data_IF_254262373464
#
_entry.id   IF_254262373464
#
_cell.length_a   1.000
_cell.length_b   1.000
_cell.length_c   1.000
_cell.angle_alpha   90.00
_cell.angle_beta   90.00
_cell.angle_gamma   90.00
#
_symmetry.space_group_name_H-M   'P 1'
#
loop_
_entity.id
_entity.type
_entity.pdbx_description
1 polymer ?
#
# COMPACT_ATOMS: atom_id res chain seq x y z
N UNK A 1 -12.27 -3.42 -21.86
CA UNK A 1 -10.61 -2.48 -21.33
C UNK A 1 -11.21 -0.63 -21.07
N UNK A 2 -11.96 -0.26 -21.80
CA UNK A 2 -12.03 1.39 -22.35
C UNK A 2 -12.32 1.99 -20.93
N UNK A 3 -13.29 1.27 -19.96
CA UNK A 3 -13.35 1.70 -18.82
C UNK A 3 -12.18 2.78 -17.25
N UNK A 4 -11.24 1.25 -17.48
CA UNK A 4 -9.91 1.75 -16.52
C UNK A 4 -9.18 2.81 -17.38
N UNK A 5 -9.02 3.09 -18.77
CA UNK A 5 -7.99 4.09 -19.03
C UNK A 5 -8.33 5.69 -18.62
N UNK A 6 -10.01 5.56 -18.50
CA UNK A 6 -10.33 6.79 -18.14
C UNK A 6 -10.05 6.61 -16.41
N UNK A 7 -9.15 6.13 -15.67
CA UNK A 7 -9.12 6.33 -14.67
C UNK A 7 -6.83 6.55 -14.75
N UNK A 8 -6.45 6.08 -15.31
CA UNK A 8 -5.65 6.18 -15.71
C UNK A 8 -5.14 8.07 -15.46
N UNK A 9 -4.60 8.81 -14.41
CA UNK A 9 -3.94 10.26 -14.33
C UNK A 9 -2.20 10.26 -14.68
N UNK A 10 -1.97 10.71 -15.61
CA UNK A 10 -0.76 11.05 -15.51
C UNK A 10 -0.64 12.92 -14.88
N UNK A 11 -0.51 13.32 -13.86
CA UNK A 11 -0.10 14.45 -13.46
C UNK A 11 0.82 15.36 -13.96
N UNK A 12 0.97 16.25 -14.10
CA UNK A 12 2.43 16.86 -14.41
C UNK A 12 3.72 17.04 -12.79
N UNK A 13 2.84 17.03 -12.10
CA UNK A 13 3.70 17.17 -10.33
C UNK A 13 3.44 16.05 -9.88
N UNK A 14 4.93 15.47 -9.15
CA UNK A 14 5.16 14.34 -8.53
C UNK A 14 4.61 14.57 -7.35
N UNK A 15 4.55 15.82 -6.47
CA UNK A 15 3.54 16.23 -5.17
C UNK A 15 2.62 15.83 -5.31
N UNK A 16 2.13 16.52 -6.04
CA UNK A 16 0.49 15.89 -5.84
C UNK A 16 0.37 14.80 -6.25
N UNK A 17 0.85 14.20 -6.88
CA UNK A 17 1.09 12.38 -7.22
C UNK A 17 0.97 12.01 -5.89
N UNK A 18 2.26 12.00 -5.05
CA UNK A 18 2.34 11.13 -3.45
C UNK A 18 1.10 11.85 -2.98
N UNK A 19 0.64 13.17 -2.76
CA UNK A 19 -0.68 13.30 -1.88
C UNK A 19 -1.83 12.80 -2.06
N UNK A 20 -1.90 12.72 -3.39
CA UNK A 20 -3.06 12.09 -3.94
C UNK A 20 -2.70 10.36 -3.47
N UNK A 21 -1.93 9.99 -3.88
CA UNK A 21 -1.75 8.39 -3.61
C UNK A 21 -2.32 8.36 -1.40
N UNK A 22 -1.69 9.18 -0.68
CA UNK A 22 -1.75 8.84 0.53
C UNK A 22 -2.70 9.60 0.89
N UNK A 23 -3.85 10.66 0.40
CA UNK A 23 -5.32 10.25 0.48
C UNK A 23 -5.63 9.26 -0.41
N UNK A 24 -5.51 8.54 -0.60
CA UNK A 24 -6.04 7.16 -1.40
C UNK A 24 -7.22 7.83 -2.72
N UNK A 25 -7.09 9.21 -2.98
CA UNK A 25 -7.58 9.50 -4.10
C UNK A 25 -7.71 9.03 -5.54
N UNK A 26 -6.54 8.41 -5.88
CA UNK A 26 -5.95 7.68 -6.85
C UNK A 26 -4.81 6.46 -6.64
N UNK A 27 -4.69 5.60 -7.79
CA UNK A 27 -3.73 4.69 -7.61
C UNK A 27 -2.65 5.16 -8.12
N UNK A 28 -1.11 5.23 -7.51
CA UNK A 28 0.01 5.63 -8.03
C UNK A 28 0.75 4.53 -8.58
N UNK A 29 1.48 4.84 -10.09
CA UNK A 29 2.38 4.17 -10.23
C UNK A 29 3.77 4.03 -10.89
N UNK A 30 4.57 3.55 -10.31
CA UNK A 30 5.93 3.97 -10.34
C UNK A 30 7.44 2.77 -10.31
N UNK A 31 8.56 2.80 -10.26
CA UNK A 31 8.97 1.70 -10.30
C UNK A 31 8.97 1.33 -8.21
N UNK A 32 9.13 -0.09 -8.78
CA UNK A 32 8.42 -1.01 -7.44
C UNK A 32 9.61 -0.31 -5.81
N UNK A 33 10.91 -0.12 -6.52
CA UNK A 33 12.09 0.22 -5.88
C UNK A 33 11.79 1.65 -4.76
N UNK A 34 11.24 2.59 -5.54
CA UNK A 34 10.89 3.56 -5.37
C UNK A 34 9.82 3.92 -4.07
N UNK A 35 8.43 3.13 -4.46
CA UNK A 35 7.79 2.61 -3.62
C UNK A 35 7.84 2.11 -1.95
N UNK A 36 9.01 1.56 -2.11
CA UNK A 36 9.21 0.72 -1.12
C UNK A 36 10.10 2.10 -0.30
N UNK A 37 11.06 2.50 -0.85
CA UNK A 37 11.54 4.12 -0.52
C UNK A 37 10.33 4.86 0.43
N UNK A 38 9.23 5.32 -0.49
CA UNK A 38 7.85 5.94 -0.02
C UNK A 38 7.71 5.42 1.56
N UNK A 39 7.40 4.08 1.25
CA UNK A 39 7.32 3.09 2.54
C UNK A 39 8.01 3.54 3.90
N UNK A 40 9.47 3.06 3.95
CA UNK A 40 10.43 2.99 4.47
C UNK A 40 10.21 4.92 4.83
N UNK A 41 10.12 5.98 4.18
CA UNK A 41 10.25 6.99 4.96
C UNK A 41 9.16 7.64 5.17
N UNK A 42 8.11 7.04 5.06
CA UNK A 42 6.80 7.20 6.10
C UNK A 42 6.59 6.74 7.47
N UNK A 43 7.02 5.27 6.88
CA UNK A 43 7.15 4.83 8.13
C UNK A 43 8.44 5.03 9.17
N UNK A 44 9.65 5.67 8.85
CA UNK A 44 10.16 6.56 9.69
C UNK A 44 9.90 7.75 10.34
N UNK A 45 8.43 8.10 9.63
CA UNK A 45 8.40 9.60 10.35
C UNK A 45 7.21 8.87 11.49
N UNK A 46 6.26 8.12 10.74
CA UNK A 46 5.04 7.99 11.13
C UNK A 46 4.80 6.67 12.31
N UNK A 47 5.29 5.30 12.18
CA UNK A 47 5.96 4.44 12.44
C UNK A 47 4.37 3.42 11.84
N UNK A 48 3.84 4.11 10.97
CA UNK A 48 2.46 3.42 10.51
C UNK A 48 2.75 3.30 9.00
N UNK A 49 1.86 1.84 8.71
CA UNK A 49 1.79 2.04 6.81
C UNK A 49 0.47 2.36 6.59
N UNK A 50 0.58 3.22 5.97
CA UNK A 50 -0.77 3.58 5.16
C UNK A 50 -1.05 3.08 3.73
N UNK A 51 0.14 2.73 3.41
CA UNK A 51 0.09 2.72 1.92
C UNK A 51 0.37 0.88 1.75
N UNK A 52 -0.29 0.58 0.71
CA UNK A 52 -0.17 -1.37 -0.09
C UNK A 52 0.89 -1.36 -1.54
N UNK A 53 1.42 -2.16 -1.58
CA UNK A 53 1.64 -2.43 -3.06
C UNK A 53 1.14 -3.45 -3.55
N UNK A 54 0.50 -3.15 -5.12
CA UNK A 54 -0.01 -4.44 -5.10
C UNK A 54 1.37 -6.34 -5.63
N UNK A 55 0.54 -6.97 -5.38
CA UNK A 55 1.55 -8.35 -5.57
C UNK A 55 2.11 -8.08 -6.94
N UNK A 56 1.96 -8.06 -7.73
CA UNK A 56 2.09 -7.87 -9.16
C UNK A 56 2.58 -6.96 -9.88
N UNK A 57 3.64 -6.22 -10.49
CA UNK A 57 4.45 -5.39 -11.12
C UNK A 57 3.87 -5.39 -12.51
N UNK A 58 3.79 -4.52 -12.86
CA UNK A 58 2.79 -4.37 -14.42
C UNK A 58 4.10 -4.13 -15.61
N UNK A 59 5.50 -3.73 -15.58
CA UNK A 59 6.54 -4.11 -16.06
C UNK A 59 7.74 -4.86 -15.48
N UNK A 60 8.62 -5.73 -15.32
CA UNK A 60 9.95 -6.14 -15.27
C UNK A 60 11.01 -5.46 -14.30
N UNK A 61 11.46 -5.75 -14.20
CA UNK A 61 12.99 -4.97 -13.43
C UNK A 61 12.82 -3.98 -13.91
N UNK A 62 12.43 -2.44 -13.75
CA UNK A 62 12.36 -1.35 -14.21
C UNK A 62 13.99 -0.77 -13.84
N UNK A 63 15.28 -0.78 -14.77
CA UNK A 63 15.92 0.13 -14.63
C UNK A 63 16.24 1.54 -14.37
N UNK A 64 16.89 1.88 -13.43
CA UNK A 64 17.45 3.38 -13.86
C UNK A 64 18.73 3.54 -14.74
N UNK A 65 19.14 4.44 -15.46
CA UNK A 65 20.08 4.94 -16.10
C UNK A 65 20.56 6.13 -16.04
N UNK A 66 21.59 6.60 -16.19
CA UNK A 66 21.97 8.29 -16.69
C UNK A 66 22.06 8.04 -18.30
N UNK A 67 21.17 9.71 -18.36
CA UNK A 67 21.56 10.25 -19.66
C UNK A 67 22.45 11.13 -20.35
N UNK A 68 23.11 10.87 -20.74
CA UNK A 68 23.98 12.05 -22.03
C UNK A 68 23.79 12.59 -23.04
N UNK A 69 24.12 14.13 -22.97
CA UNK A 69 24.27 14.62 -24.90
C UNK A 69 25.09 13.73 -25.06
N UNK A 70 24.65 13.38 -26.72
CA UNK A 70 25.26 12.71 -28.02
C UNK A 70 27.17 13.50 -27.73
N UNK A 71 28.08 12.87 -27.83
CA UNK A 71 28.79 12.82 -27.93
C UNK A 71 29.92 13.62 -26.69
N UNK A 72 29.12 13.44 -25.68
CA UNK A 72 29.29 13.90 -24.29
C UNK A 72 31.11 12.77 -23.92
N UNK A 73 31.75 13.47 -23.46
CA UNK A 73 33.32 12.63 -23.19
C UNK A 73 32.63 11.92 -21.22
N UNK A 74 31.74 12.77 -21.01
CA UNK A 74 31.13 12.73 -19.44
C UNK A 74 30.94 10.67 -19.26
N UNK A 75 30.06 10.14 -20.59
CA UNK A 75 29.44 9.21 -20.61
C UNK A 75 30.86 7.77 -20.50
N UNK A 76 32.10 8.46 -20.75
CA UNK A 76 32.92 6.88 -20.74
C UNK A 76 33.64 7.07 -19.26
N UNK A 77 33.72 8.07 -18.95
CA UNK A 77 33.65 8.25 -17.36
C UNK A 77 33.33 7.81 -16.10
N UNK A 78 31.63 8.19 -16.42
CA UNK A 78 30.76 8.13 -15.35
C UNK A 78 30.71 6.42 -15.69
N UNK A 79 30.53 6.03 -16.98
CA UNK A 79 30.21 3.93 -16.78
C UNK A 79 30.98 3.67 -16.39
N UNK A 80 32.71 3.85 -16.56
CA UNK A 80 33.41 2.91 -15.41
C UNK A 80 33.66 3.65 -14.03
N UNK A 81 32.73 4.77 -13.49
CA UNK A 81 32.72 4.91 -12.18
C UNK A 81 31.95 3.96 -11.79
N UNK A 82 30.47 3.73 -12.23
CA UNK A 82 29.18 3.18 -11.89
C UNK A 82 29.86 1.99 -12.15
N UNK A 83 30.49 1.01 -13.00
CA UNK A 83 30.75 -0.33 -13.21
C UNK A 83 31.65 -0.70 -12.05
N UNK A 84 32.46 -0.05 -11.56
CA UNK A 84 33.33 -0.36 -10.24
C UNK A 84 32.55 0.05 -9.06
N UNK A 85 31.22 1.22 -9.20
CA UNK A 85 30.33 0.98 -7.79
C UNK A 85 29.45 0.08 -8.02
N UNK A 86 29.06 -0.59 -8.97
CA UNK A 86 28.36 -2.11 -9.08
C UNK A 86 28.76 -2.88 -8.98
N UNK A 87 30.35 -3.22 -9.11
CA UNK A 87 31.24 -4.55 -9.20
C UNK A 87 31.68 -4.46 -7.61
N UNK A 88 31.81 -3.37 -7.18
CA UNK A 88 32.20 -3.35 -4.84
C UNK A 88 30.44 -3.75 -4.80
N UNK A 89 29.34 -3.85 -5.61
CA UNK A 89 28.32 -4.00 -4.86
C UNK A 89 27.33 -2.61 -3.77
N UNK A 90 28.34 -1.35 -3.92
CA UNK A 90 28.10 -0.34 -2.94
C UNK A 90 26.78 0.18 -3.16
N UNK A 91 26.50 0.06 -4.44
CA UNK A 91 24.96 0.74 -5.11
C UNK A 91 23.85 -0.42 -4.22
N UNK A 92 23.93 -1.35 -4.15
CA UNK A 92 22.85 -2.82 -3.86
C UNK A 92 22.88 -2.11 -2.20
N UNK A 93 24.29 -2.15 -1.73
CA UNK A 93 24.36 -1.65 -0.20
C UNK A 93 23.39 -0.70 0.10
N UNK A 94 23.66 0.11 -0.62
CA UNK A 94 23.33 1.63 -0.42
C UNK A 94 22.05 1.85 -0.28
N UNK A 95 21.25 0.90 -1.36
CA UNK A 95 19.72 0.57 -2.18
C UNK A 95 18.91 0.04 -1.19
N UNK A 96 19.61 -1.04 -0.30
CA UNK A 96 18.80 -2.27 0.88
C UNK A 96 19.48 -1.23 2.00
N UNK A 97 20.24 -0.37 2.25
CA UNK A 97 20.24 0.29 3.53
C UNK A 97 19.34 1.59 3.48
N UNK A 98 18.77 1.91 2.62
CA UNK A 98 17.36 2.91 2.48
C UNK A 98 16.15 2.69 2.16
N UNK A 99 15.72 1.18 1.90
CA UNK A 99 14.34 0.70 2.23
C UNK A 99 14.13 -0.80 3.21
N UNK A 100 15.54 -1.00 4.19
CA UNK A 100 15.47 -1.57 5.20
C UNK A 100 14.24 -1.92 6.28
N UNK A 101 13.37 -1.05 6.51
CA UNK A 101 12.28 -0.19 7.14
C UNK A 101 11.39 -1.06 6.18
N UNK A 102 10.85 -0.89 5.05
CA UNK A 102 10.04 -0.84 4.24
C UNK A 102 9.49 -2.57 4.28
N UNK A 103 10.20 -3.40 4.58
CA UNK A 103 9.81 -4.41 5.13
C UNK A 103 8.61 -4.74 5.72
N UNK A 104 8.64 -4.05 6.61
CA UNK A 104 7.44 -4.02 8.07
C UNK A 104 6.45 -3.95 7.32
N UNK A 105 6.24 -2.51 6.11
CA UNK A 105 4.79 -2.29 5.59
C UNK A 105 4.38 -3.34 4.34
N UNK A 106 5.07 -4.26 3.87
CA UNK A 106 4.86 -4.88 2.82
C UNK A 106 4.60 -6.59 3.17
N UNK A 107 4.40 -6.49 5.25
CA UNK A 107 3.60 -7.74 5.15
C UNK A 107 2.34 -7.93 5.01
N UNK A 108 1.96 -8.73 4.36
CA UNK A 108 0.77 -8.69 3.77
C UNK A 108 -0.50 -8.53 5.07
N UNK A 109 -1.65 -7.31 4.35
CA UNK A 109 -2.42 -6.95 5.40
C UNK A 109 -2.97 -8.48 5.89
N UNK A 110 -2.97 -8.27 7.08
CA UNK A 110 -3.26 -9.56 8.12
C UNK A 110 -2.48 -11.10 8.37
N UNK A 111 -1.17 -10.50 8.61
CA UNK A 111 0.40 -11.33 8.95
C UNK A 111 0.80 -10.29 9.77
N UNK A 112 0.35 -9.58 10.75
CA UNK A 112 1.20 -9.06 11.86
C UNK A 112 0.68 -9.93 12.86
N UNK A 113 1.67 -10.30 13.67
CA UNK A 113 2.00 -10.66 14.70
C UNK A 113 1.32 -10.22 15.79
N UNK A 114 0.27 -9.74 15.30
CA UNK A 114 -1.26 -9.35 16.70
C UNK A 114 -2.33 -10.21 16.36
N UNK A 115 -2.78 -11.65 16.51
CA UNK A 115 -3.98 -11.92 16.94
C UNK A 115 -4.62 -11.62 17.87
N UNK A 116 -4.89 -10.16 17.80
CA UNK A 116 -5.94 -9.57 18.24
C UNK A 116 -6.71 -9.72 17.20
N UNK A 117 -7.86 -11.26 17.49
CA UNK A 117 -8.91 -11.63 17.32
C UNK A 117 -9.53 -9.72 17.56
N UNK A 118 -10.28 -9.43 16.67
CA UNK A 118 -11.32 -7.97 16.67
C UNK A 118 -12.01 -8.60 18.22
N UNK A 119 -11.87 -8.05 19.41
CA UNK A 119 -12.75 -8.10 20.42
C UNK A 119 -14.49 -8.27 19.67
N UNK A 120 -14.60 -9.16 19.81
CA UNK A 120 -16.04 -9.56 19.23
C UNK A 120 -17.24 -8.00 19.91
N UNK A 121 -17.33 -7.56 18.92
CA UNK A 121 -18.04 -5.95 19.13
C UNK A 121 -19.87 -6.38 19.72
N UNK A 122 -20.02 -5.68 20.53
CA UNK A 122 -21.43 -5.95 21.34
C UNK A 122 -21.95 -5.17 19.99
N UNK A 123 -22.13 -4.62 19.13
CA UNK A 123 -22.54 -4.77 17.53
C UNK A 123 -22.85 -5.74 16.62
N UNK A 124 -22.23 -6.73 17.27
CA UNK A 124 -22.30 -8.42 16.14
C UNK A 124 -22.94 -8.86 16.56
N UNK A 125 -23.94 -8.53 17.64
CA UNK A 125 -24.85 -9.15 18.86
C UNK A 125 -26.48 -9.19 18.67
N UNK A 126 -26.38 -7.09 18.20
CA UNK A 126 -27.58 -6.64 17.91
C UNK A 126 -28.96 -7.53 17.09
N UNK A 127 -27.66 -8.18 15.96
CA UNK A 127 -28.97 -9.24 14.87
C UNK A 127 -29.36 -10.32 15.80
N UNK A 128 -28.68 -10.89 16.59
CA UNK A 128 -29.58 -11.82 17.77
C UNK A 128 -30.41 -11.47 18.49
N UNK A 129 -29.83 -10.23 19.35
CA UNK A 129 -30.77 -9.49 20.03
C UNK A 129 -32.17 -9.18 19.35
N UNK A 130 -31.88 -8.81 18.38
CA UNK A 130 -33.60 -8.29 18.05
C UNK A 130 -34.25 -8.96 17.17
N UNK A 131 -33.65 -10.34 16.80
CA UNK A 131 -34.61 -11.18 16.53
C UNK A 131 -35.35 -12.22 17.71
N UNK A 132 -34.24 -12.03 19.02
CA UNK A 132 -34.99 -12.52 19.97
C UNK A 132 -36.11 -12.03 21.27
N UNK A 133 -36.13 -10.16 20.57
CA UNK A 133 -36.87 -9.28 21.10
C UNK A 133 -37.82 -9.81 20.12
N UNK A 134 -37.84 -9.24 18.80
CA UNK A 134 -38.95 -9.44 18.14
C UNK A 134 -39.82 -10.67 18.40
N UNK A 135 -39.14 -11.99 18.64
CA UNK A 135 -40.05 -13.33 18.97
C UNK A 135 -40.45 -13.36 20.34
N UNK A 136 -40.23 -12.50 21.29
CA UNK A 136 -41.06 -12.43 22.61
C UNK A 136 -41.79 -11.39 22.37
N UNK A 137 -41.70 -10.31 21.85
CA UNK A 137 -42.92 -9.28 21.50
C UNK A 137 -44.32 -10.41 20.33
N UNK A 138 -43.67 -11.12 19.47
CA UNK A 138 -44.84 -11.98 18.81
C UNK A 138 -45.53 -12.37 19.86
N UNK A 139 -44.81 -13.71 20.59
CA UNK A 139 -45.42 -14.26 21.80
C UNK A 139 -46.00 -13.73 22.41
N UNK A 140 -46.06 -12.57 22.85
CA UNK A 140 -46.52 -11.12 24.15
C UNK A 140 -47.89 -11.13 23.46
N UNK A 141 -47.73 -10.71 22.01
CA UNK A 141 -49.09 -9.89 21.66
C UNK A 141 -49.93 -11.13 21.10
N UNK A 142 -49.50 -12.30 20.72
CA UNK A 142 -50.25 -13.47 20.40
C UNK A 142 -51.20 -13.75 21.45
N UNK A 143 -50.42 -14.65 22.69
CA UNK A 143 -51.10 -14.30 23.89
C UNK A 143 -52.00 -13.72 24.14
N UNK A 144 -52.39 -12.14 24.41
CA UNK A 144 -52.65 -11.30 24.55
C UNK A 144 -54.25 -11.22 23.71
N UNK A 145 -54.22 -11.68 22.85
CA UNK A 145 -55.50 -11.82 21.68
C UNK A 145 -55.86 -13.13 21.86
N UNK A 146 -55.59 -14.19 22.52
CA UNK A 146 -56.44 -15.36 22.91
C UNK A 146 -56.97 -15.39 23.99
N UNK A 147 -56.72 -14.35 25.05
CA UNK A 147 -57.18 -13.85 26.15
C UNK A 147 -58.23 -12.63 26.33
N UNK A 148 -58.72 -12.27 25.48
CA UNK A 148 -59.69 -11.36 24.79
C UNK A 148 -60.99 -12.14 24.08
#
# INVERSE_FOLDING_TARGET
MGHLMKQLYVGPSIPEGVMGMYNGTWAYTTITRTLHYFLDAHFAQVGSCKLYIASSGFFGASSLSFAFPRGSTLKAEVDRVILRLHDFGLIEHLLQGQVRNSSECLKPVGSSLSRAERPLSISDYFGVLYVYVAGVCCFVVRRSTYFL
#
